data_IF_139774795615
#
_entry.id   IF_139774795615
#
_cell.length_a   1.000
_cell.length_b   1.000
_cell.length_c   1.000
_cell.angle_alpha   90.00
_cell.angle_beta   90.00
_cell.angle_gamma   90.00
#
_symmetry.space_group_name_H-M   'P 1'
#
loop_
_entity.id
_entity.type
_entity.pdbx_description
1 polymer ?
#
# COMPACT_ATOMS: atom_id res chain seq x y z
N UNK A 1 16.13 -20.18 13.63
CA UNK A 1 15.73 -19.00 13.31
C UNK A 1 14.62 -18.24 13.63
N UNK A 2 14.33 -16.64 13.76
CA UNK A 2 13.68 -16.48 14.44
C UNK A 2 12.96 -15.05 14.13
N UNK A 3 12.02 -14.72 13.14
CA UNK A 3 11.31 -14.04 12.72
C UNK A 3 10.38 -12.61 13.86
N UNK A 4 11.11 -11.45 13.63
CA UNK A 4 9.84 -10.30 14.23
C UNK A 4 8.99 -10.09 13.82
N UNK A 5 9.14 -9.30 12.62
CA UNK A 5 8.21 -8.56 11.76
C UNK A 5 7.87 -8.83 10.47
N UNK A 6 7.09 -8.71 9.89
CA UNK A 6 6.73 -8.05 8.50
C UNK A 6 7.63 -6.88 8.33
N UNK A 7 8.84 -6.09 7.61
CA UNK A 7 9.14 -4.80 7.02
C UNK A 7 8.16 -4.21 5.93
N UNK A 8 8.11 -5.07 4.65
CA UNK A 8 6.88 -4.90 3.95
C UNK A 8 6.59 -5.57 3.53
N UNK A 9 5.94 -4.94 2.46
CA UNK A 9 5.50 -6.42 1.09
C UNK A 9 5.10 -5.28 -0.02
N UNK A 10 4.90 -6.06 -1.36
CA UNK A 10 5.12 -5.27 -2.88
C UNK A 10 3.48 -5.92 -3.63
N UNK A 11 2.67 -4.57 -3.13
CA UNK A 11 1.66 -4.90 -4.26
C UNK A 11 1.27 -4.43 -5.69
N UNK A 12 1.00 -5.66 -6.60
CA UNK A 12 0.96 -5.18 -8.13
C UNK A 12 -0.16 -4.47 -8.26
N UNK A 13 -0.17 -3.31 -9.09
CA UNK A 13 -1.12 -2.47 -9.16
C UNK A 13 -1.60 -2.14 -10.53
N UNK A 14 -2.60 -2.04 -11.49
CA UNK A 14 -2.57 -1.47 -12.57
C UNK A 14 -2.19 -0.48 -12.96
N UNK A 15 -2.11 0.98 -12.26
CA UNK A 15 -1.22 2.20 -12.14
C UNK A 15 -0.86 2.45 -10.73
N UNK A 16 0.68 2.83 -10.84
CA UNK A 16 0.69 3.53 -9.65
C UNK A 16 0.41 4.77 -9.30
N UNK A 17 0.19 5.97 -9.94
CA UNK A 17 -0.46 7.15 -9.37
C UNK A 17 -1.48 7.04 -8.76
N UNK A 18 -2.93 6.32 -9.32
CA UNK A 18 -4.05 6.18 -8.43
C UNK A 18 -4.08 5.39 -7.60
N UNK A 19 -2.88 4.79 -7.70
CA UNK A 19 -3.04 3.84 -6.09
C UNK A 19 -2.18 4.92 -5.21
N UNK A 20 -1.49 5.40 -5.56
CA UNK A 20 -0.93 6.24 -4.62
C UNK A 20 -1.58 7.54 -3.87
N UNK A 21 -2.56 7.70 -5.08
CA UNK A 21 -3.73 8.79 -4.87
C UNK A 21 -4.64 8.63 -3.33
N UNK A 22 -5.01 7.24 -3.52
CA UNK A 22 -5.79 6.12 -3.12
C UNK A 22 -5.50 5.99 -1.32
N UNK A 23 -4.35 5.60 -1.51
CA UNK A 23 -3.90 5.27 -0.19
C UNK A 23 -3.39 6.98 0.72
N UNK A 24 -2.79 7.78 -0.44
CA UNK A 24 -2.81 9.06 0.49
C UNK A 24 -4.03 9.63 1.04
N UNK A 25 -5.27 9.63 0.52
CA UNK A 25 -6.47 10.34 0.26
C UNK A 25 -6.78 9.85 1.62
N UNK A 26 -7.21 8.41 1.51
CA UNK A 26 -8.47 7.49 1.82
C UNK A 26 -7.37 6.98 3.71
N UNK A 27 -6.38 6.42 3.50
CA UNK A 27 -5.51 5.93 4.62
C UNK A 27 -4.81 6.85 5.18
N UNK A 28 -4.51 7.83 4.40
CA UNK A 28 -3.11 9.00 5.18
C UNK A 28 -1.89 8.46 5.07
N UNK A 29 -1.58 7.50 3.99
CA UNK A 29 -0.06 7.14 4.19
C UNK A 29 0.93 8.35 3.24
N UNK A 30 1.79 7.79 3.82
CA UNK A 30 3.01 8.78 2.90
C UNK A 30 3.67 8.32 1.54
N UNK A 31 3.52 8.87 0.91
CA UNK A 31 3.89 8.47 -0.89
C UNK A 31 5.62 8.88 -0.90
N UNK A 32 6.21 8.01 -0.67
CA UNK A 32 7.76 7.97 -0.96
C UNK A 32 8.47 7.28 -2.26
N UNK A 33 9.06 8.12 -2.92
CA UNK A 33 10.36 8.03 -3.95
C UNK A 33 11.62 7.27 -3.33
N UNK A 34 11.80 6.12 -3.91
CA UNK A 34 13.17 5.68 -3.50
C UNK A 34 14.12 4.93 -4.76
N UNK A 35 15.47 4.82 -4.81
CA UNK A 35 15.83 4.71 -6.10
C UNK A 35 15.66 4.81 -6.93
N UNK A 36 15.30 5.94 -7.10
CA UNK A 36 15.15 6.50 -8.70
C UNK A 36 13.85 6.69 -8.80
N UNK A 37 12.75 6.21 -9.39
CA UNK A 37 11.04 6.61 -9.67
C UNK A 37 10.22 5.37 -8.88
N UNK A 38 11.20 4.58 -8.12
CA UNK A 38 10.33 3.47 -7.26
C UNK A 38 9.10 4.28 -6.49
N UNK A 39 8.47 3.61 -6.28
CA UNK A 39 6.99 4.50 -5.13
C UNK A 39 6.86 3.10 -4.09
N UNK A 40 6.43 3.56 -3.03
CA UNK A 40 5.80 3.02 -2.00
C UNK A 40 4.92 3.71 -0.92
N UNK A 41 4.32 3.08 -0.36
CA UNK A 41 3.61 3.75 1.05
C UNK A 41 3.77 3.24 1.96
N UNK A 42 4.04 4.74 2.89
CA UNK A 42 4.59 4.38 4.26
C UNK A 42 3.44 4.51 5.08
N UNK A 43 3.39 3.61 6.04
CA UNK A 43 2.94 4.23 7.62
C UNK A 43 3.10 3.49 8.71
N UNK A 44 3.30 4.09 9.61
CA UNK A 44 4.08 3.76 10.73
C UNK A 44 5.41 3.65 10.68
N UNK A 45 6.17 2.52 10.66
CA UNK A 45 7.17 1.89 10.67
C UNK A 45 7.76 1.23 9.20
N UNK A 46 6.28 0.63 8.83
CA UNK A 46 6.18 0.07 7.30
C UNK A 46 5.75 0.43 6.55
N UNK A 47 6.43 -0.01 5.02
CA UNK A 47 5.71 0.11 3.78
C UNK A 47 5.34 -1.02 3.02
N UNK A 48 4.51 -0.15 1.87
CA UNK A 48 4.19 -1.01 1.07
C UNK A 48 4.59 -0.61 -0.24
N UNK A 49 5.81 -1.40 -0.96
CA UNK A 49 6.31 -1.52 -2.54
C UNK A 49 5.22 -1.33 -3.11
N UNK A 50 5.54 -0.62 -4.67
CA UNK A 50 4.21 -0.56 -5.78
C UNK A 50 4.74 -1.22 -6.67
N UNK A 51 4.45 -2.37 -7.67
CA UNK A 51 4.92 -2.35 -8.87
C UNK A 51 3.70 -2.26 -9.65
N UNK A 52 4.09 -1.72 -11.03
CA UNK A 52 3.14 -1.56 -12.32
C UNK A 52 2.76 -2.70 -12.44
N UNK A 53 1.83 -3.38 -13.23
CA UNK A 53 1.44 -4.67 -13.63
C UNK A 53 1.95 -4.33 -15.15
N UNK A 54 2.83 -5.30 -15.54
CA UNK A 54 3.99 -5.24 -17.07
C UNK A 54 4.93 -4.88 -16.80
N UNK A 55 5.16 -3.79 -15.73
CA UNK A 55 6.37 -3.21 -15.13
C UNK A 55 7.07 -3.37 -14.08
N UNK A 56 7.12 -4.43 -13.65
CA UNK A 56 7.61 -4.84 -12.17
C UNK A 56 8.88 -5.39 -12.09
N UNK A 57 9.91 -4.95 -10.57
CA UNK A 57 10.80 -5.69 -10.62
C UNK A 57 11.66 -6.90 -10.53
N UNK A 58 12.19 -7.55 -11.14
CA UNK A 58 12.81 -8.85 -10.17
C UNK A 58 13.61 -8.79 -9.21
N UNK A 59 13.72 -9.50 -8.30
CA UNK A 59 12.66 -10.91 -8.05
C UNK A 59 11.35 -10.05 -8.15
N UNK A 60 10.35 -11.19 -8.35
CA UNK A 60 8.75 -10.63 -7.55
C UNK A 60 8.31 -12.15 -7.47
N UNK A 61 6.71 -12.22 -6.96
CA UNK A 61 6.11 -13.38 -6.85
C UNK A 61 5.75 -13.60 -8.11
N UNK A 62 5.71 -15.26 -8.11
CA UNK A 62 5.44 -16.16 -9.67
C UNK A 62 4.40 -15.54 -10.22
N UNK A 63 3.34 -15.40 -9.94
CA UNK A 63 1.68 -14.71 -10.52
C UNK A 63 1.47 -13.27 -9.75
N UNK A 64 2.59 -12.52 -10.54
CA UNK A 64 1.73 -11.07 -9.61
C UNK A 64 0.66 -10.57 -10.34
N UNK A 65 -0.41 -10.19 -9.33
CA UNK A 65 -1.61 -10.08 -9.87
C UNK A 65 -2.25 -8.45 -9.11
N UNK A 66 -3.06 -8.20 -10.16
CA UNK A 66 -3.68 -6.55 -9.52
C UNK A 66 -4.65 -7.22 -8.27
N UNK A 67 -5.16 -6.71 -7.27
CA UNK A 67 -6.65 -6.88 -6.82
C UNK A 67 -6.46 -8.38 -5.91
N UNK A 68 -4.98 -8.96 -6.13
CA UNK A 68 -4.95 -10.36 -4.87
C UNK A 68 -4.80 -10.05 -3.56
N UNK A 69 -4.12 -8.94 -3.06
CA UNK A 69 -4.74 -8.63 -1.54
C UNK A 69 -5.16 -8.46 -0.74
N UNK A 70 -4.98 -8.94 0.05
CA UNK A 70 -6.19 -9.01 1.18
C UNK A 70 -5.38 -8.57 2.37
N UNK A 71 -5.55 -7.08 3.41
CA UNK A 71 -4.91 -6.78 4.50
C UNK A 71 -5.81 -6.17 5.28
N UNK A 72 -5.29 -6.08 6.46
CA UNK A 72 -5.66 -5.71 7.66
C UNK A 72 -5.17 -4.31 8.08
N UNK A 73 -5.59 -3.31 8.32
CA UNK A 73 -4.64 -2.17 9.06
C UNK A 73 -5.08 -1.76 10.87
N UNK A 74 -4.31 -1.68 11.73
CA UNK A 74 -4.76 -1.29 12.87
C UNK A 74 -4.85 0.27 12.67
N UNK A 75 -5.59 1.17 13.17
CA UNK A 75 -5.40 2.19 13.20
C UNK A 75 -6.23 2.64 14.62
N UNK A 76 -4.75 3.51 15.20
CA UNK A 76 -5.62 4.40 16.31
C UNK A 76 -6.68 5.26 16.12
N UNK A 77 -7.16 5.23 15.46
CA UNK A 77 -8.43 6.67 15.13
C UNK A 77 -9.43 5.27 15.34
N UNK A 78 -10.78 5.94 16.30
CA UNK A 78 -11.74 5.48 16.50
C UNK A 78 -12.44 4.72 15.41
N UNK A 79 -13.07 3.68 15.40
CA UNK A 79 -13.65 2.83 14.58
C UNK A 79 -15.02 3.82 13.50
N UNK A 80 -15.71 4.39 14.59
CA UNK A 80 -16.82 5.13 13.96
C UNK A 80 -16.38 6.69 13.12
N UNK A 81 -14.87 7.08 13.57
CA UNK A 81 -14.32 8.76 12.68
C UNK A 81 -13.88 8.16 11.37
N UNK A 82 -13.11 6.31 11.36
CA UNK A 82 -12.97 5.86 10.62
C UNK A 82 -14.10 5.90 9.26
N UNK A 83 -14.91 5.26 9.50
CA UNK A 83 -16.55 4.84 9.27
C UNK A 83 -16.90 6.55 8.80
N UNK A 84 -16.96 7.55 9.39
CA UNK A 84 -17.38 8.66 9.06
C UNK A 84 -16.30 9.37 7.26
N UNK A 85 -15.44 9.30 7.69
CA UNK A 85 -14.42 9.83 6.68
C UNK A 85 -14.26 9.04 5.38
N UNK A 86 -14.38 7.83 5.42
CA UNK A 86 -14.93 6.92 3.90
C UNK A 86 -16.25 6.72 3.82
N UNK A 87 -16.90 7.14 4.38
CA UNK A 87 -18.51 7.75 3.82
C UNK A 87 -18.16 9.13 3.42
N UNK A 88 -17.59 10.11 3.81
CA UNK A 88 -17.08 11.51 3.11
C UNK A 88 -16.63 11.60 1.82
N UNK A 89 -15.63 10.63 1.69
CA UNK A 89 -15.24 10.29 0.31
C UNK A 89 -15.84 9.67 -0.57
N UNK A 90 -17.32 8.80 -0.33
CA UNK A 90 -17.97 7.88 -0.95
C UNK A 90 -17.23 6.87 -0.59
N UNK A 91 -16.35 6.04 -0.36
CA UNK A 91 -15.80 4.84 -0.13
C UNK A 91 -16.85 3.70 0.69
#
# INVERSE_FOLDING_TARGET
MKISHLDHLVLTVSNIESTCHFYQTVLGFEVITFKGDRKALKFGNQKINLHQQGNGFEPKALQPTPGSADLCFISDTPISEVVAHLNQLNI
#
